data_IF_918960065124
#
_entry.id   IF_918960065124
#
_cell.length_a   1.000
_cell.length_b   1.000
_cell.length_c   1.000
_cell.angle_alpha   90.00
_cell.angle_beta   90.00
_cell.angle_gamma   90.00
#
_symmetry.space_group_name_H-M   'P 1'
#
loop_
_entity.id
_entity.type
_entity.pdbx_description
1 polymer ?
#
# COMPACT_ATOMS: atom_id res chain seq x y z
N UNK A 1 61.89 -5.54 -18.59
CA UNK A 1 61.39 -5.15 -17.14
C UNK A 1 61.14 -3.14 -17.76
N UNK A 2 59.94 -3.54 -18.49
CA UNK A 2 58.03 -3.40 -18.20
C UNK A 2 57.94 -1.75 -18.75
N UNK A 3 56.63 -1.66 -18.97
CA UNK A 3 55.54 -1.93 -18.74
C UNK A 3 54.73 -1.71 -20.39
N UNK A 4 53.57 -2.53 -20.09
CA UNK A 4 52.62 -2.98 -21.19
C UNK A 4 51.62 -1.34 -21.37
N UNK A 5 50.56 -1.24 -22.00
CA UNK A 5 49.72 -0.51 -22.43
C UNK A 5 48.18 -0.51 -21.41
N UNK A 6 47.75 1.08 -22.18
CA UNK A 6 46.32 0.81 -22.10
C UNK A 6 45.40 1.21 -21.33
N UNK A 7 44.58 1.91 -21.03
CA UNK A 7 43.07 2.74 -20.88
C UNK A 7 42.31 1.47 -19.51
N UNK A 8 41.73 2.35 -18.61
CA UNK A 8 40.63 2.15 -17.66
C UNK A 8 39.83 3.33 -18.08
N UNK A 9 38.62 3.25 -18.22
CA UNK A 9 37.49 4.17 -18.50
C UNK A 9 37.12 3.81 -16.92
N UNK A 10 36.53 5.44 -16.83
CA UNK A 10 35.63 5.80 -15.23
C UNK A 10 34.25 4.91 -15.67
N UNK A 11 34.41 4.35 -14.49
CA UNK A 11 32.95 3.55 -14.62
C UNK A 11 32.03 4.45 -13.73
N UNK A 12 30.53 5.45 -15.20
CA UNK A 12 29.68 5.63 -15.10
C UNK A 12 28.70 4.83 -13.79
N UNK A 13 28.30 5.46 -12.57
CA UNK A 13 27.84 5.30 -11.72
C UNK A 13 25.75 5.46 -12.02
N UNK A 14 25.64 3.67 -12.27
CA UNK A 14 24.13 3.71 -12.58
C UNK A 14 23.44 3.93 -11.25
N UNK A 15 22.93 5.00 -11.83
CA UNK A 15 21.79 5.11 -10.97
C UNK A 15 20.86 4.01 -10.43
N UNK A 16 21.07 3.37 -9.44
CA UNK A 16 19.56 2.14 -8.86
C UNK A 16 18.46 2.78 -9.02
N UNK A 17 17.86 2.27 -10.25
CA UNK A 17 16.57 2.45 -10.25
C UNK A 17 15.80 1.76 -9.08
N UNK A 18 15.14 2.46 -7.57
CA UNK A 18 14.48 1.49 -7.01
C UNK A 18 13.14 0.94 -7.53
N UNK A 19 12.71 0.05 -6.98
CA UNK A 19 11.62 -0.82 -7.37
C UNK A 19 10.64 0.23 -7.81
N UNK A 20 9.78 0.76 -9.40
CA UNK A 20 9.01 1.46 -9.54
C UNK A 20 7.60 1.01 -9.13
N UNK A 21 6.95 1.63 -8.18
CA UNK A 21 5.82 1.37 -7.85
C UNK A 21 5.13 0.72 -9.17
N UNK A 22 4.08 -0.29 -8.53
CA UNK A 22 3.36 -0.88 -9.94
C UNK A 22 2.51 0.21 -10.66
N UNK A 23 2.37 -0.01 -11.73
CA UNK A 23 1.36 1.04 -12.53
C UNK A 23 -0.28 0.65 -12.39
N UNK A 24 -0.76 1.90 -11.58
CA UNK A 24 -2.23 1.46 -11.23
C UNK A 24 -3.38 1.93 -12.32
N UNK A 25 -3.98 0.86 -13.02
CA UNK A 25 -5.15 1.19 -13.70
C UNK A 25 -6.89 1.69 -13.21
N UNK A 26 -7.37 2.03 -13.71
CA UNK A 26 -8.51 2.57 -13.32
C UNK A 26 -9.18 1.46 -12.94
N UNK A 27 -9.65 0.28 -12.77
CA UNK A 27 -9.95 -0.41 -12.05
C UNK A 27 -11.51 -0.96 -12.22
N UNK A 28 -12.06 -1.22 -11.53
CA UNK A 28 -13.75 -1.21 -11.21
C UNK A 28 -14.04 -0.60 -9.45
N UNK A 29 -15.15 0.03 -8.89
CA UNK A 29 -15.45 0.51 -8.14
C UNK A 29 -16.44 -0.78 -7.68
N UNK A 30 -16.47 -2.10 -8.23
CA UNK A 30 -17.30 -3.70 -7.38
C UNK A 30 -16.80 -4.82 -7.88
N UNK A 31 -16.56 -5.65 -8.22
CA UNK A 31 -16.82 -6.00 -6.11
C UNK A 31 -15.81 -5.64 -5.58
N UNK A 32 -15.99 -5.01 -4.03
CA UNK A 32 -15.70 -4.53 -2.80
C UNK A 32 -14.49 -5.56 -2.52
N UNK A 33 -12.94 -5.05 -1.86
CA UNK A 33 -11.73 -5.76 -1.65
C UNK A 33 -11.07 -6.16 -2.74
N UNK A 34 -10.08 -6.86 -2.52
CA UNK A 34 -9.47 -7.64 -3.52
C UNK A 34 -10.00 -8.43 -4.72
N UNK A 35 -10.12 -8.37 -5.97
CA UNK A 35 -10.58 -9.57 -7.35
C UNK A 35 -9.60 -9.71 -8.12
N UNK A 36 -8.80 -10.63 -8.12
CA UNK A 36 -7.90 -11.38 -9.41
C UNK A 36 -9.20 -11.75 -10.20
N UNK A 37 -8.47 -11.30 -11.46
CA UNK A 37 -9.58 -10.91 -12.23
C UNK A 37 -8.29 -11.12 -13.86
N UNK A 38 -9.38 -11.23 -15.28
CA UNK A 38 -8.33 -10.73 -16.36
C UNK A 38 -9.08 -9.37 -16.71
N UNK A 39 -8.09 -8.36 -16.70
CA UNK A 39 -8.33 -7.26 -16.87
C UNK A 39 -8.61 -6.94 -18.32
N UNK A 40 -8.17 -5.26 -18.52
CA UNK A 40 -8.16 -4.80 -19.97
C UNK A 40 -6.93 -6.09 -20.73
N UNK A 41 -7.12 -5.98 -22.05
CA UNK A 41 -6.38 -5.82 -22.91
C UNK A 41 -5.73 -7.49 -22.81
N UNK A 42 -6.48 -8.55 -22.04
CA UNK A 42 -6.25 -9.42 -21.51
C UNK A 42 -5.28 -9.72 -20.55
N UNK A 43 -4.90 -8.82 -19.95
CA UNK A 43 -4.37 -9.28 -18.83
C UNK A 43 -4.80 -9.63 -17.60
N UNK A 44 -3.89 -10.81 -16.86
CA UNK A 44 -4.32 -10.97 -15.70
C UNK A 44 -3.34 -9.54 -14.51
N UNK A 45 -4.54 -9.73 -13.23
CA UNK A 45 -4.07 -9.11 -12.33
C UNK A 45 -5.49 -9.10 -11.19
N UNK A 46 -4.87 -8.09 -10.06
CA UNK A 46 -6.17 -7.89 -9.25
C UNK A 46 -6.54 -6.14 -9.04
N UNK A 47 -8.26 -6.13 -9.20
CA UNK A 47 -8.80 -5.11 -8.71
C UNK A 47 -9.19 -5.08 -7.69
N UNK A 48 -8.72 -3.56 -6.50
CA UNK A 48 -8.89 -3.58 -5.28
C UNK A 48 -9.86 -2.57 -5.77
N UNK A 49 -10.70 -2.46 -4.68
CA UNK A 49 -12.10 -1.68 -4.32
C UNK A 49 -12.35 -1.50 -2.63
N UNK A 50 -11.96 0.00 -1.89
CA UNK A 50 -11.97 0.50 -1.38
C UNK A 50 -13.12 1.48 -0.89
N UNK A 51 -13.87 1.15 -0.12
CA UNK A 51 -15.47 2.19 0.72
C UNK A 51 -14.32 2.85 1.62
N UNK A 52 -14.60 3.84 1.61
CA UNK A 52 -13.55 5.00 2.58
C UNK A 52 -14.25 6.58 2.37
N UNK A 53 -15.57 6.34 2.53
CA UNK A 53 -16.04 7.93 2.41
C UNK A 53 -15.61 8.94 3.15
N UNK A 54 -15.47 10.07 3.10
CA UNK A 54 -14.39 11.36 3.58
C UNK A 54 -12.94 11.46 3.49
N UNK A 55 -12.65 10.24 2.99
CA UNK A 55 -10.92 9.71 2.77
C UNK A 55 -10.48 11.04 1.84
N UNK A 56 -9.19 11.61 2.03
CA UNK A 56 -8.54 12.33 1.34
C UNK A 56 -7.90 11.89 -0.05
N UNK A 57 -7.03 10.40 0.35
CA UNK A 57 -6.51 9.96 -0.25
C UNK A 57 -6.09 8.15 0.31
N UNK A 58 -5.91 7.75 -0.72
CA UNK A 58 -6.25 5.83 -0.18
C UNK A 58 -4.72 5.45 -0.60
N UNK A 59 -4.27 4.93 -0.11
CA UNK A 59 -2.53 4.09 -0.65
C UNK A 59 -2.64 2.41 -0.48
N UNK A 60 -3.03 1.77 -1.68
CA UNK A 60 -2.69 0.21 -1.41
C UNK A 60 -1.36 0.03 -1.53
N UNK A 61 -0.91 -0.86 -0.22
CA UNK A 61 0.68 -1.19 0.29
C UNK A 61 0.43 -2.63 -0.20
N UNK A 62 1.23 -3.18 -0.73
CA UNK A 62 2.11 -3.91 -1.08
C UNK A 62 3.39 -4.64 -0.25
N UNK A 63 2.79 -6.26 -0.04
CA UNK A 63 4.51 -6.60 0.45
C UNK A 63 4.88 -7.30 0.14
N UNK A 64 6.79 -7.86 -0.15
CA UNK A 64 7.38 -8.99 -0.86
C UNK A 64 7.38 -9.60 0.44
N UNK A 65 8.05 -10.80 -0.25
CA UNK A 65 8.60 -11.82 0.91
C UNK A 65 9.62 -11.22 2.03
N UNK A 66 10.55 -10.20 2.28
CA UNK A 66 11.14 -9.68 3.03
C UNK A 66 10.62 -8.48 3.75
N UNK A 67 9.23 -8.58 3.70
CA UNK A 67 8.23 -7.44 4.13
C UNK A 67 8.41 -5.91 3.55
N UNK A 68 9.43 -5.36 2.20
CA UNK A 68 9.13 -4.74 1.64
C UNK A 68 7.98 -3.94 1.49
N UNK A 69 7.70 -2.81 1.81
CA UNK A 69 6.35 -2.12 1.65
C UNK A 69 6.53 -0.79 0.33
N UNK A 70 5.44 -1.33 -0.96
CA UNK A 70 5.84 -0.90 -2.33
C UNK A 70 3.86 0.18 -2.10
N UNK A 71 4.01 1.28 -1.93
CA UNK A 71 3.03 2.07 -1.92
C UNK A 71 1.97 2.62 -3.15
N UNK A 72 1.23 2.42 -3.56
CA UNK A 72 0.70 2.25 -4.95
C UNK A 72 -1.16 3.29 -4.56
N UNK A 73 -0.84 4.09 -4.93
CA UNK A 73 -2.18 5.33 -5.01
C UNK A 73 -3.41 4.90 -5.68
N UNK A 74 -4.29 4.88 -4.90
CA UNK A 74 -5.83 4.74 -5.62
C UNK A 74 -6.13 5.49 -6.15
N UNK A 75 -6.19 6.15 -7.42
CA UNK A 75 -6.79 7.38 -7.95
C UNK A 75 -8.42 7.84 -8.31
N UNK A 76 -8.88 6.47 -8.55
CA UNK A 76 -10.24 6.57 -9.11
C UNK A 76 -11.21 6.49 -7.76
N UNK A 77 -12.19 7.39 -7.70
CA UNK A 77 -13.28 7.02 -6.86
C UNK A 77 -14.57 7.55 -7.56
N UNK A 78 -15.35 6.39 -7.05
CA UNK A 78 -16.93 6.62 -7.69
C UNK A 78 -17.81 6.01 -6.41
N UNK A 79 -18.45 6.97 -5.98
CA UNK A 79 -19.78 6.54 -4.70
C UNK A 79 -18.86 6.09 -3.80
N UNK A 80 -17.75 6.68 -3.02
CA UNK A 80 -16.85 6.64 -1.74
C UNK A 80 -16.20 5.46 -2.53
N UNK A 81 -16.21 4.86 -3.26
CA UNK A 81 -15.05 3.48 -3.40
C UNK A 81 -13.88 4.12 -4.20
N UNK A 82 -13.03 4.04 -3.62
CA UNK A 82 -11.64 3.97 -4.17
C UNK A 82 -11.26 2.78 -4.80
N UNK A 83 -10.76 2.60 -5.69
CA UNK A 83 -10.53 1.58 -6.77
C UNK A 83 -9.18 1.47 -7.54
N UNK A 84 -8.82 0.92 -8.11
CA UNK A 84 -7.72 0.48 -9.34
C UNK A 84 -7.51 -0.93 -9.31
N UNK A 85 -6.91 -1.14 -10.55
CA UNK A 85 -6.91 -2.45 -11.48
C UNK A 85 -4.73 -2.80 -11.16
N UNK A 86 -4.33 -3.59 -10.36
CA UNK A 86 -2.51 -3.63 -10.66
C UNK A 86 -2.50 -4.73 -11.17
N UNK A 87 -2.48 -4.82 -12.86
CA UNK A 87 -1.66 -5.76 -13.76
C UNK A 87 -0.69 -6.49 -13.19
N UNK A 88 -0.61 -8.07 -13.03
CA UNK A 88 0.36 -9.37 -12.36
C UNK A 88 0.25 -9.42 -11.28
N UNK A 89 -0.56 -8.68 -9.89
CA UNK A 89 -0.65 -9.30 -9.04
C UNK A 89 -1.68 -10.56 -8.84
N UNK A 90 -0.91 -11.80 -8.92
CA UNK A 90 -1.70 -12.78 -8.07
C UNK A 90 -2.30 -13.32 -6.75
N UNK A 91 -3.03 -14.11 -6.80
CA UNK A 91 -3.50 -14.77 -5.56
C UNK A 91 -1.95 -14.75 -4.70
N UNK A 92 -2.49 -14.69 -3.52
CA UNK A 92 -1.37 -14.63 -2.18
C UNK A 92 -0.83 -13.71 -2.05
N UNK A 93 -0.61 -12.48 -2.84
CA UNK A 93 -0.03 -11.15 -2.51
C UNK A 93 -0.51 -10.81 -1.46
N UNK A 94 0.50 -10.16 -0.33
CA UNK A 94 0.20 -9.41 0.97
C UNK A 94 -0.30 -7.77 0.43
N UNK A 95 -1.49 -6.99 1.44
CA UNK A 95 -1.54 -6.44 0.80
C UNK A 95 -2.35 -5.55 2.44
N UNK A 96 -1.95 -4.24 2.50
CA UNK A 96 -3.05 -3.43 3.66
C UNK A 96 -3.56 -2.22 2.92
N UNK A 97 -3.74 -0.77 3.27
CA UNK A 97 -4.43 0.58 3.05
C UNK A 97 -3.52 1.54 4.18
N UNK A 98 -3.46 2.24 3.75
CA UNK A 98 -2.82 3.74 4.12
C UNK A 98 -4.14 4.63 3.54
N UNK A 99 -5.17 5.29 4.81
CA UNK A 99 -6.19 6.25 4.14
C UNK A 99 -5.26 7.54 4.98
N UNK A 100 -5.89 8.61 3.84
CA UNK A 100 -5.33 9.66 4.33
C UNK A 100 -6.39 10.69 4.48
N UNK A 101 -6.87 11.74 5.50
CA UNK A 101 -7.95 12.61 6.11
C UNK A 101 -7.50 13.01 6.94
N UNK A 102 -8.25 13.92 7.77
CA UNK A 102 -8.29 14.99 8.50
C UNK A 102 -8.38 13.76 9.93
N UNK A 103 -7.28 14.56 10.47
CA UNK A 103 -7.26 13.95 12.32
C UNK A 103 -7.73 14.88 13.05
N UNK A 104 -8.90 14.60 13.28
CA UNK A 104 -9.56 15.48 14.69
C UNK A 104 -10.12 14.62 15.71
N UNK A 105 -10.06 14.23 16.68
CA UNK A 105 -10.60 13.43 17.42
C UNK A 105 -11.79 14.09 18.65
N UNK A 106 -11.75 14.99 18.34
CA UNK A 106 -12.80 15.54 19.05
C UNK A 106 -14.12 15.34 18.27
N UNK A 107 -13.96 15.89 17.02
CA UNK A 107 -15.37 15.27 15.62
C UNK A 107 -15.54 14.22 15.42
N UNK A 108 -14.89 13.21 15.78
CA UNK A 108 -14.29 11.48 15.70
C UNK A 108 -13.77 11.10 14.18
N UNK A 109 -13.15 12.49 13.40
CA UNK A 109 -12.28 12.54 11.93
C UNK A 109 -10.81 11.99 12.81
N UNK A 110 -10.81 10.36 12.41
CA UNK A 110 -9.36 9.80 12.88
C UNK A 110 -8.77 9.26 11.90
N UNK A 111 -8.49 10.09 10.84
CA UNK A 111 -7.88 9.33 9.83
C UNK A 111 -6.49 9.56 9.68
N UNK A 112 -5.83 8.89 9.82
CA UNK A 112 -3.79 8.13 9.91
C UNK A 112 -3.55 6.88 9.17
N UNK A 113 -2.74 7.87 7.99
CA UNK A 113 -2.23 7.24 7.18
C UNK A 113 -0.88 6.49 7.71
N UNK A 114 -0.37 7.05 8.96
CA UNK A 114 0.44 6.10 9.78
C UNK A 114 0.74 4.59 10.35
N UNK A 115 -0.62 4.40 10.54
CA UNK A 115 -1.48 3.01 10.35
C UNK A 115 -1.59 2.84 9.59
N UNK A 116 -1.23 1.17 9.13
CA UNK A 116 -1.54 0.50 8.00
C UNK A 116 -2.93 -0.54 8.38
N UNK A 117 -4.04 0.01 7.70
CA UNK A 117 -4.88 -0.80 7.75
C UNK A 117 -5.68 -2.17 7.08
N UNK A 118 -6.06 -2.85 7.37
CA UNK A 118 -6.31 -4.19 6.71
C UNK A 118 -7.90 -3.98 5.91
N UNK A 119 -7.80 -5.00 4.77
CA UNK A 119 -8.99 -4.62 3.68
C UNK A 119 -10.25 -5.20 4.71
N UNK A 120 -11.67 -4.40 4.39
CA UNK A 120 -12.26 -4.73 5.41
C UNK A 120 -13.06 -5.83 4.77
N UNK A 121 -12.77 -5.95 3.40
CA UNK A 121 -13.16 -6.96 2.52
C UNK A 121 -12.20 -7.82 2.44
N UNK A 122 -11.18 -8.32 3.32
CA UNK A 122 -10.60 -9.56 2.95
C UNK A 122 -11.32 -10.51 3.27
N UNK A 123 -10.29 -11.80 1.70
CA UNK A 123 -10.50 -13.11 1.94
C UNK A 123 -9.95 -13.85 2.91
N UNK A 124 -8.59 -13.59 3.39
CA UNK A 124 -7.58 -13.82 3.69
C UNK A 124 -7.14 -12.90 4.80
N UNK A 125 -6.67 -13.48 5.61
CA UNK A 125 -5.41 -12.58 6.98
C UNK A 125 -4.29 -13.41 7.11
N UNK A 126 -3.07 -12.87 7.00
CA UNK A 126 -1.69 -13.45 7.28
C UNK A 126 -0.95 -12.42 8.62
N UNK A 127 -1.06 -13.41 9.50
CA UNK A 127 -0.58 -13.23 10.88
C UNK A 127 -1.26 -13.28 11.69
N UNK A 128 -0.74 -13.72 13.10
CA UNK A 128 -1.63 -13.69 14.33
C UNK A 128 -1.54 -11.61 14.67
N UNK A 129 -3.38 -11.24 15.26
CA UNK A 129 -2.85 -10.06 15.85
C UNK A 129 -3.13 -10.17 17.23
N UNK A 130 -1.48 -9.11 17.64
CA UNK A 130 -1.77 -8.99 18.92
C UNK A 130 -2.15 -7.37 19.28
N UNK A 131 -2.23 -7.03 20.62
CA UNK A 131 -2.87 -6.02 20.32
C UNK A 131 -1.47 -4.60 21.34
N UNK A 132 -0.75 -4.52 20.48
CA UNK A 132 0.69 -3.89 20.94
C UNK A 132 0.26 -2.56 20.76
N UNK A 133 0.96 -1.35 21.65
CA UNK A 133 0.79 -0.31 21.75
C UNK A 133 0.68 0.72 20.16
N UNK A 134 1.22 -0.02 19.13
CA UNK A 134 1.42 0.71 17.64
C UNK A 134 -0.27 0.53 17.20
N UNK A 135 -1.02 0.12 17.55
CA UNK A 135 -2.60 0.22 17.44
C UNK A 135 -2.96 1.20 17.81
N UNK A 136 -2.89 1.89 19.01
CA UNK A 136 -3.27 3.07 19.52
C UNK A 136 -2.66 4.70 18.51
N UNK A 137 -3.89 5.58 18.09
CA UNK A 137 -3.87 6.46 17.33
C UNK A 137 -3.26 7.53 18.35
N UNK A 138 -2.50 7.05 19.49
CA UNK A 138 -2.10 8.31 20.96
C UNK A 138 -1.34 7.44 21.46
N UNK A 139 -0.53 7.87 22.39
CA UNK A 139 0.35 6.92 23.69
C UNK A 139 -0.71 6.40 24.41
N UNK A 140 -0.34 5.17 24.71
CA UNK A 140 -1.57 4.13 25.14
C UNK A 140 -1.86 4.60 26.96
N UNK A 141 -0.48 5.08 27.32
CA UNK A 141 -0.45 5.49 28.55
C UNK A 141 -0.80 6.89 29.09
N UNK A 142 -1.01 7.52 28.08
CA UNK A 142 -0.58 9.45 28.68
C UNK A 142 -2.03 9.92 28.65
N UNK A 143 -2.25 10.61 29.71
CA UNK A 143 -1.43 10.59 30.97
C UNK A 143 -1.34 9.60 32.03
N UNK A 144 -0.31 9.59 32.42
CA UNK A 144 -0.04 8.24 33.43
C UNK A 144 -1.41 8.09 34.36
N UNK A 145 -2.00 6.68 34.14
CA UNK A 145 -3.31 6.89 34.85
C UNK A 145 -2.69 6.34 36.14
N UNK A 146 -2.28 7.09 37.06
CA UNK A 146 -1.46 6.70 38.18
C UNK A 146 -3.09 5.99 38.98
N UNK A 147 -3.39 4.94 39.60
CA UNK A 147 -4.20 3.97 40.27
C UNK A 147 -3.60 4.41 41.40
#
# INVERSE_FOLDING_TARGET
>A
MEAAQAVSVEAAQAVRAGPRAPVVWPGAPMPLGARFRVGPDGVAGTNFALWAGGAEAVELCLFDEHGTETRCPLTELTHEIWHGFLPGIAPGQRYGYRVHGRWDPWTGARWNAAKLLLDPYARAVDGDFTLPPEVYGHLRDWPDQHV
#
